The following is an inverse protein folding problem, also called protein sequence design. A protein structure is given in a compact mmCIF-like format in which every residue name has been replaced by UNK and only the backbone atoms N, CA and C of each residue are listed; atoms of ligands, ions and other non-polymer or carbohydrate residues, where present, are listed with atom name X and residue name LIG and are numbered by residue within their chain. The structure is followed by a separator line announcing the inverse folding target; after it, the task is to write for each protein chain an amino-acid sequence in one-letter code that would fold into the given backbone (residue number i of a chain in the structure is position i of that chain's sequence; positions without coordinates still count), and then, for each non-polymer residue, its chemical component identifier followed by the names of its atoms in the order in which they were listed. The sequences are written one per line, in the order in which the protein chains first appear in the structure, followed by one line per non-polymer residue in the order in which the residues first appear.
data_IF_599766251189
#
_entry.id   IF_599766251189
#
_cell.length_a   1.000
_cell.length_b   1.000
_cell.length_c   1.000
_cell.angle_alpha   90.00
_cell.angle_beta   90.00
_cell.angle_gamma   90.00
#
_symmetry.space_group_name_H-M   'P 1'
#
loop_
_entity.id
_entity.type
_entity.pdbx_description
1 polymer ?
#
# COMPACT_ATOMS: atom_id res chain seq x y z
N UNK A 1 -15.33 -34.68 55.70
CA UNK A 1 -14.77 -32.93 55.59
C UNK A 1 -15.52 -32.30 56.69
N UNK A 2 -14.19 -31.84 57.61
CA UNK A 2 -14.96 -31.16 58.63
C UNK A 2 -14.30 -29.35 58.40
N UNK A 3 -15.75 -28.74 59.02
CA UNK A 3 -15.06 -27.22 58.80
C UNK A 3 -14.64 -26.68 59.69
N UNK A 4 -14.07 -25.79 59.71
CA UNK A 4 -13.46 -24.90 60.72
C UNK A 4 -14.49 -23.80 61.03
N UNK A 5 -14.58 -23.01 62.36
CA UNK A 5 -15.56 -22.01 62.81
C UNK A 5 -15.11 -21.10 61.58
N UNK A 6 -14.58 -20.48 61.55
CA UNK A 6 -13.87 -19.64 60.57
C UNK A 6 -14.40 -19.83 58.77
N UNK A 7 -14.09 -21.00 58.60
CA UNK A 7 -14.84 -21.57 57.08
C UNK A 7 -15.81 -21.20 57.10
N UNK A 8 -16.70 -22.54 58.20
CA UNK A 8 -18.04 -22.14 58.26
C UNK A 8 -18.95 -20.40 58.10
N UNK A 9 -18.27 -19.84 59.18
CA UNK A 9 -18.52 -18.43 59.16
C UNK A 9 -18.39 -17.71 57.91
N UNK A 10 -17.57 -17.88 56.86
CA UNK A 10 -17.29 -17.32 55.55
C UNK A 10 -18.02 -17.68 54.67
N UNK A 11 -18.02 -19.44 54.44
CA UNK A 11 -19.43 -19.80 53.44
C UNK A 11 -20.62 -19.19 53.70
N UNK A 12 -21.30 -19.59 55.04
CA UNK A 12 -22.31 -18.36 55.53
C UNK A 12 -22.17 -17.31 54.80
N UNK A 13 -21.69 -16.61 54.94
CA UNK A 13 -21.74 -15.15 54.65
C UNK A 13 -21.45 -14.72 52.83
N UNK A 14 -20.72 -15.83 52.49
CA UNK A 14 -20.83 -15.80 50.44
C UNK A 14 -22.29 -16.21 50.22
N UNK A 15 -22.92 -17.26 50.83
CA UNK A 15 -24.39 -17.42 51.12
C UNK A 15 -25.18 -16.23 51.23
N UNK A 16 -25.16 -15.68 52.00
CA UNK A 16 -26.11 -14.42 52.92
C UNK A 16 -25.74 -13.10 51.98
N UNK A 17 -24.14 -13.20 51.27
CA UNK A 17 -24.26 -11.64 50.92
C UNK A 17 -25.56 -11.23 49.35
N UNK A 18 -26.16 -10.07 49.32
CA UNK A 18 -26.79 -10.13 48.19
C UNK A 18 -26.01 -9.06 47.37
N UNK A 19 -24.50 -9.08 47.36
CA UNK A 19 -24.06 -8.44 46.07
C UNK A 19 -22.87 -9.34 45.89
N UNK A 20 -22.71 -10.66 46.37
CA UNK A 20 -22.06 -11.85 45.67
C UNK A 20 -22.13 -12.28 44.30
N UNK A 21 -21.16 -12.81 43.78
CA UNK A 21 -21.87 -13.44 42.15
C UNK A 21 -22.33 -14.69 42.84
N UNK A 22 -23.31 -15.00 42.08
CA UNK A 22 -24.19 -16.16 42.36
C UNK A 22 -23.69 -17.44 42.55
N UNK A 23 -22.53 -17.57 41.50
CA UNK A 23 -21.81 -18.53 41.43
C UNK A 23 -20.93 -19.16 42.75
N UNK A 24 -20.48 -18.24 43.45
CA UNK A 24 -19.89 -18.21 44.76
C UNK A 24 -20.42 -18.71 46.01
N UNK A 25 -22.04 -17.85 46.05
CA UNK A 25 -22.88 -18.52 47.13
C UNK A 25 -23.38 -19.92 46.70
N UNK A 26 -23.15 -20.29 45.51
CA UNK A 26 -23.70 -21.81 45.07
C UNK A 26 -23.01 -22.81 45.38
N UNK A 27 -21.86 -22.42 45.25
CA UNK A 27 -20.51 -22.94 45.56
C UNK A 27 -20.59 -23.67 46.77
N UNK A 28 -20.83 -22.25 47.90
CA UNK A 28 -21.03 -21.90 49.35
C UNK A 28 -22.07 -22.84 49.79
N UNK A 29 -23.52 -23.37 49.68
CA UNK A 29 -24.40 -23.65 49.61
C UNK A 29 -24.12 -25.11 49.52
N UNK A 30 -23.42 -25.70 48.59
CA UNK A 30 -23.26 -27.03 48.58
C UNK A 30 -22.09 -27.49 49.02
N UNK A 31 -21.42 -26.81 49.91
CA UNK A 31 -20.35 -27.10 50.64
C UNK A 31 -21.21 -27.32 52.24
N UNK A 32 -21.69 -26.58 52.82
CA UNK A 32 -21.91 -26.38 53.43
C UNK A 32 -23.41 -27.29 54.03
N UNK A 33 -24.00 -27.79 52.66
CA UNK A 33 -25.13 -29.12 52.69
C UNK A 33 -24.13 -30.56 52.77
N UNK A 34 -23.06 -30.70 52.24
CA UNK A 34 -22.06 -31.97 52.04
C UNK A 34 -21.79 -31.89 53.49
N UNK A 35 -21.10 -31.06 53.91
CA UNK A 35 -20.68 -30.76 55.54
C UNK A 35 -21.76 -31.26 56.88
N UNK A 36 -22.94 -31.42 56.51
CA UNK A 36 -24.21 -31.23 57.11
C UNK A 36 -24.19 -33.06 57.28
N UNK A 37 -23.62 -33.43 56.36
CA UNK A 37 -24.35 -35.11 56.19
C UNK A 37 -25.65 -35.11 55.41
N UNK A 38 -26.08 -33.98 54.26
CA UNK A 38 -26.76 -33.96 53.79
C UNK A 38 -26.58 -35.41 51.85
N UNK A 39 -27.40 -35.88 51.83
CA UNK A 39 -26.92 -36.71 50.71
C UNK A 39 -26.93 -36.43 49.25
N UNK A 40 -26.16 -36.69 48.28
CA UNK A 40 -26.18 -36.05 47.31
C UNK A 40 -27.57 -35.63 46.14
N UNK A 41 -28.13 -36.89 46.77
CA UNK A 41 -29.91 -36.53 45.35
C UNK A 41 -30.36 -35.39 46.04
N UNK A 42 -30.21 -35.09 47.61
CA UNK A 42 -31.09 -33.63 48.09
C UNK A 42 -30.22 -32.64 48.02
N UNK A 43 -28.38 -32.47 47.79
CA UNK A 43 -27.88 -31.64 47.32
C UNK A 43 -28.26 -30.84 46.05
N UNK A 44 -28.60 -31.99 44.67
CA UNK A 44 -28.51 -31.67 43.59
C UNK A 44 -30.35 -31.00 43.89
N UNK A 45 -31.09 -31.42 44.56
CA UNK A 45 -32.17 -30.82 44.20
C UNK A 45 -32.43 -29.28 44.98
N UNK A 46 -31.54 -29.03 45.93
CA UNK A 46 -31.50 -27.67 46.57
C UNK A 46 -30.66 -26.58 45.79
N UNK A 47 -29.63 -26.88 45.05
CA UNK A 47 -28.40 -26.43 44.71
C UNK A 47 -28.78 -26.10 42.79
N UNK A 48 -29.52 -27.07 42.68
CA UNK A 48 -29.34 -27.25 41.40
C UNK A 48 -28.66 -27.89 40.81
N UNK A 49 -27.81 -28.27 41.16
CA UNK A 49 -26.25 -29.28 40.56
C UNK A 49 -25.90 -30.53 39.97
N UNK A 50 -25.34 -30.97 39.37
CA UNK A 50 -24.78 -32.25 38.88
C UNK A 50 -23.69 -32.90 40.37
N UNK A 51 -23.97 -34.31 39.71
CA UNK A 51 -22.44 -34.94 40.93
C UNK A 51 -21.59 -34.65 40.50
N UNK A 52 -21.14 -34.61 39.24
CA UNK A 52 -19.68 -33.80 38.87
C UNK A 52 -19.11 -32.23 39.03
N UNK A 53 -20.64 -31.67 39.66
CA UNK A 53 -20.31 -30.08 40.55
C UNK A 53 -20.12 -30.34 42.08
N UNK A 54 -20.85 -31.19 42.69
CA UNK A 54 -20.30 -31.53 43.79
C UNK A 54 -19.12 -32.13 43.92
N UNK A 55 -18.59 -33.08 43.23
CA UNK A 55 -17.26 -34.09 43.08
C UNK A 55 -16.47 -33.02 43.19
N UNK A 56 -16.62 -32.14 42.18
CA UNK A 56 -15.10 -31.10 41.66
C UNK A 56 -14.93 -29.82 43.17
N UNK A 57 -16.20 -29.93 43.68
CA UNK A 57 -15.96 -28.56 44.40
C UNK A 57 -15.95 -29.30 45.74
N UNK A 58 -16.40 -30.66 45.89
CA UNK A 58 -15.30 -31.02 47.07
C UNK A 58 -14.15 -31.30 46.95
N UNK A 59 -13.66 -31.86 46.18
CA UNK A 59 -12.31 -32.23 45.64
C UNK A 59 -11.30 -30.91 46.11
N UNK A 60 -11.71 -30.05 45.50
CA UNK A 60 -11.08 -28.81 45.56
C UNK A 60 -11.00 -27.86 46.81
N UNK A 61 -11.89 -28.10 47.73
CA UNK A 61 -12.24 -28.05 49.33
C UNK A 61 -11.45 -28.47 49.90
N UNK A 62 -11.38 -29.70 49.78
CA UNK A 62 -10.62 -30.96 50.47
C UNK A 62 -8.78 -30.52 50.21
N UNK A 63 -8.38 -30.01 48.74
CA UNK A 63 -7.24 -29.66 48.76
C UNK A 63 -6.79 -28.19 49.21
N UNK A 64 -7.60 -27.21 48.79
CA UNK A 64 -7.40 -26.35 48.75
C UNK A 64 -8.04 -24.80 49.79
N UNK A 65 -8.85 -25.65 50.81
CA UNK A 65 -9.98 -24.96 51.30
C UNK A 65 -10.53 -23.74 50.54
N UNK A 66 -11.17 -23.10 51.06
CA UNK A 66 -11.36 -21.83 51.21
C UNK A 66 -10.85 -21.22 49.35
N UNK A 67 -9.85 -21.31 49.11
CA UNK A 67 -8.58 -21.03 48.05
C UNK A 67 -9.42 -21.99 47.14
N UNK A 68 -9.50 -22.82 46.95
CA UNK A 68 -10.25 -23.85 45.92
C UNK A 68 -11.58 -23.46 45.58
N UNK A 69 -11.88 -22.21 45.99
CA UNK A 69 -13.50 -21.77 45.80
C UNK A 69 -13.30 -21.20 44.90
N UNK A 70 -12.67 -20.61 44.41
CA UNK A 70 -12.20 -19.60 42.96
C UNK A 70 -12.24 -20.17 41.86
N UNK A 71 -13.08 -19.04 41.02
CA UNK A 71 -13.28 -19.75 39.74
C UNK A 71 -11.80 -19.83 38.80
N UNK A 72 -11.17 -20.86 38.67
CA UNK A 72 -10.37 -20.95 37.56
C UNK A 72 -10.56 -20.65 36.20
N UNK A 73 -10.16 -19.77 35.26
CA UNK A 73 -10.32 -19.67 33.78
C UNK A 73 -9.24 -20.41 32.98
N UNK A 74 -9.64 -21.39 32.41
CA UNK A 74 -8.89 -21.81 31.27
C UNK A 74 -9.02 -21.01 30.60
N UNK A 75 -7.80 -20.43 30.28
CA UNK A 75 -7.50 -19.12 29.29
C UNK A 75 -7.22 -20.09 27.67
N UNK A 76 -7.87 -19.34 26.92
CA UNK A 76 -7.73 -19.88 25.45
C UNK A 76 -5.82 -19.70 25.40
N UNK A 77 -5.42 -21.09 24.59
CA UNK A 77 -3.35 -20.41 24.41
C UNK A 77 -3.85 -20.10 23.19
N UNK A 78 -3.16 -18.54 23.35
CA UNK A 78 -2.29 -17.72 22.84
C UNK A 78 -1.86 -18.43 21.29
N UNK A 79 -2.87 -17.91 20.13
CA UNK A 79 -2.37 -18.02 18.56
C UNK A 79 -0.70 -17.96 18.58
N UNK A 80 0.22 -17.98 18.70
CA UNK A 80 1.39 -17.67 18.57
C UNK A 80 1.82 -17.42 17.18
N UNK A 81 2.20 -16.61 16.55
CA UNK A 81 2.48 -16.11 15.40
C UNK A 81 4.31 -16.83 14.91
N UNK A 82 4.02 -18.53 14.60
CA UNK A 82 5.40 -18.85 14.56
C UNK A 82 6.77 -18.45 13.39
N UNK A 83 7.50 -18.26 13.42
CA UNK A 83 8.03 -18.03 12.10
C UNK A 83 8.11 -18.99 11.12
N UNK A 84 7.66 -20.05 11.41
CA UNK A 84 7.23 -20.69 10.45
C UNK A 84 5.92 -20.48 9.79
N UNK A 85 4.74 -20.14 10.26
CA UNK A 85 3.48 -19.89 9.94
C UNK A 85 3.91 -18.07 9.34
N UNK A 86 4.83 -17.99 9.65
CA UNK A 86 4.72 -16.01 9.07
C UNK A 86 5.56 -16.63 7.65
N UNK A 87 6.56 -17.41 7.34
CA UNK A 87 6.84 -17.84 6.16
C UNK A 87 5.88 -17.97 5.14
N UNK A 88 5.07 -19.50 5.72
CA UNK A 88 3.86 -19.35 4.82
C UNK A 88 3.14 -18.54 4.73
N UNK A 89 3.08 -17.34 5.22
CA UNK A 89 1.73 -16.59 4.65
C UNK A 89 2.53 -15.50 4.03
N UNK A 90 3.86 -15.39 4.10
CA UNK A 90 5.19 -14.07 2.72
C UNK A 90 4.95 -15.38 1.59
N UNK A 91 5.18 -16.59 1.36
CA UNK A 91 5.62 -17.70 0.64
C UNK A 91 4.39 -17.73 -0.56
N UNK A 92 3.12 -18.10 0.68
CA UNK A 92 1.68 -17.81 -0.19
C UNK A 92 1.20 -16.17 -0.87
N UNK A 93 1.57 -14.93 -0.16
CA UNK A 93 0.95 -13.86 -1.01
C UNK A 93 2.27 -13.77 -1.46
N UNK A 94 3.39 -13.92 -2.20
CA UNK A 94 4.21 -13.95 -3.80
C UNK A 94 3.51 -14.74 -4.75
N UNK A 95 2.66 -15.59 -4.42
CA UNK A 95 1.96 -16.15 -5.84
C UNK A 95 0.59 -15.38 -6.26
N UNK A 96 -0.04 -15.47 -7.42
CA UNK A 96 -1.35 -15.50 -7.73
C UNK A 96 -1.75 -16.08 -6.97
N UNK A 97 -3.51 -15.62 -6.30
CA UNK A 97 -4.81 -16.32 -6.07
C UNK A 97 -5.04 -17.60 -7.37
N UNK A 98 -5.24 -18.55 -6.95
CA UNK A 98 -5.94 -20.04 -8.11
C UNK A 98 -7.41 -19.36 -8.10
N UNK A 99 -7.86 -18.70 -7.41
CA UNK A 99 -9.39 -18.52 -7.49
C UNK A 99 -9.99 -17.58 -8.92
N UNK A 100 -9.19 -17.05 -9.31
CA UNK A 100 -9.42 -16.01 -10.63
C UNK A 100 -9.27 -14.63 -10.53
N UNK A 101 -8.96 -14.51 -8.61
CA UNK A 101 -8.82 -13.31 -8.30
C UNK A 101 -7.50 -12.97 -8.56
N UNK A 102 -7.77 -11.33 -8.76
CA UNK A 102 -6.65 -10.54 -9.17
C UNK A 102 -5.64 -10.29 -7.82
N UNK A 103 -5.86 -10.29 -6.84
CA UNK A 103 -4.96 -10.08 -5.70
C UNK A 103 -5.48 -10.97 -4.70
N UNK A 104 -4.49 -11.08 -3.64
CA UNK A 104 -4.64 -11.62 -2.29
C UNK A 104 -5.74 -10.32 -1.66
N UNK A 105 -6.70 -10.85 -0.82
CA UNK A 105 -7.00 -10.06 0.65
C UNK A 105 -6.50 -10.93 1.56
N UNK A 106 -6.70 -10.05 2.71
CA UNK A 106 -6.12 -10.87 4.27
C UNK A 106 -7.01 -11.99 4.42
N UNK A 107 -8.25 -12.11 4.28
CA UNK A 107 -9.11 -13.13 4.90
C UNK A 107 -9.25 -13.75 3.44
N UNK A 108 -8.89 -14.30 2.40
CA UNK A 108 -8.50 -14.93 1.51
C UNK A 108 -7.48 -15.88 1.93
N UNK A 109 -6.36 -15.13 2.08
CA UNK A 109 -5.12 -15.66 2.64
C UNK A 109 -5.41 -16.53 4.27
N UNK A 110 -5.73 -15.63 5.13
CA UNK A 110 -6.55 -16.77 6.27
C UNK A 110 -7.29 -17.76 6.35
N UNK A 111 -8.01 -17.90 5.21
CA UNK A 111 -9.35 -18.70 4.77
C UNK A 111 -8.03 -19.62 4.35
N UNK A 112 -7.12 -19.68 3.46
CA UNK A 112 -6.42 -20.63 3.14
C UNK A 112 -5.44 -21.18 3.64
N UNK A 113 -4.87 -20.55 5.08
CA UNK A 113 -3.79 -21.38 5.77
C UNK A 113 -4.56 -21.63 7.31
N UNK A 114 -6.00 -21.67 7.29
CA UNK A 114 -6.57 -21.75 9.04
C UNK A 114 -6.20 -20.51 9.87
N UNK A 115 -5.75 -19.34 9.18
CA UNK A 115 -5.43 -18.44 10.28
C UNK A 115 -6.47 -17.19 9.86
N UNK A 116 -6.30 -16.20 11.26
CA UNK A 116 -7.03 -15.15 11.33
C UNK A 116 -6.40 -14.36 10.44
N UNK A 117 -7.42 -12.91 9.81
CA UNK A 117 -6.96 -12.55 8.70
C UNK A 117 -6.22 -11.52 9.71
N UNK A 118 -6.73 -11.27 10.74
CA UNK A 118 -5.73 -9.79 11.75
C UNK A 118 -4.52 -10.63 12.05
N UNK A 119 -4.24 -11.69 11.69
CA UNK A 119 -2.49 -12.29 12.08
C UNK A 119 -1.96 -11.80 10.55
N UNK A 120 -2.87 -12.38 9.45
CA UNK A 120 -2.26 -11.58 7.79
C UNK A 120 -1.95 -10.50 8.28
N UNK A 121 -3.12 -9.10 8.31
CA UNK A 121 -2.67 -8.24 8.07
C UNK A 121 -1.34 -7.82 9.04
N UNK A 122 -1.25 -8.07 10.30
CA UNK A 122 -0.18 -7.79 11.09
C UNK A 122 1.28 -7.82 10.39
N UNK A 123 1.10 -9.52 9.62
CA UNK A 123 2.25 -9.79 9.00
C UNK A 123 2.65 -9.18 7.81
N UNK A 124 1.47 -8.72 7.26
CA UNK A 124 1.72 -7.81 5.68
C UNK A 124 2.55 -6.05 6.47
N UNK A 125 1.55 -5.87 7.28
CA UNK A 125 2.10 -4.34 7.62
C UNK A 125 3.64 -4.64 8.51
N UNK A 126 4.01 -5.56 9.15
CA UNK A 126 5.71 -5.98 9.27
C UNK A 126 6.36 -5.17 8.62
N UNK A 127 5.59 -6.40 7.37
CA UNK A 127 6.73 -6.76 5.83
C UNK A 127 6.64 -5.63 4.91
N UNK A 128 5.84 -4.85 5.13
CA UNK A 128 5.52 -3.39 4.07
C UNK A 128 4.79 -3.88 2.95
N UNK A 129 3.77 -5.17 3.01
CA UNK A 129 3.20 -5.79 2.02
C UNK A 129 2.02 -5.41 1.47
N UNK A 130 1.69 -5.09 0.76
CA UNK A 130 0.57 -4.37 -0.26
C UNK A 130 0.12 -4.85 -1.22
N UNK A 131 -0.37 -6.05 -1.53
CA UNK A 131 -1.16 -6.90 -2.57
C UNK A 131 -1.75 -6.23 -3.30
N UNK A 132 -2.64 -5.29 -3.03
CA UNK A 132 -3.37 -4.60 -3.82
C UNK A 132 -2.60 -3.28 -4.58
N UNK A 133 -1.88 -2.92 -4.81
CA UNK A 133 -0.31 -2.17 -5.08
C UNK A 133 0.40 -2.64 -6.22
N UNK A 134 -0.34 -1.65 -7.53
CA UNK A 134 0.63 -2.65 -8.79
C UNK A 134 1.64 -1.25 -9.07
N UNK A 135 3.03 -1.76 -9.12
CA UNK A 135 3.42 -0.26 -9.92
C UNK A 135 3.86 -0.86 -11.03
N UNK A 136 3.41 0.09 -12.05
CA UNK A 136 4.16 -0.61 -13.58
C UNK A 136 5.20 0.61 -13.62
N UNK A 137 6.09 -0.11 -14.37
CA UNK A 137 7.20 0.34 -14.76
C UNK A 137 7.47 -0.12 -16.05
N UNK A 138 8.34 1.30 -16.87
CA UNK A 138 8.25 0.73 -18.36
C UNK A 138 9.90 0.69 -18.17
N UNK A 139 10.53 -0.52 -18.66
CA UNK A 139 11.51 -0.84 -19.47
C UNK A 139 11.66 -0.78 -20.35
N UNK A 140 12.85 -0.23 -20.97
CA UNK A 140 12.94 0.08 -22.75
C UNK A 140 14.69 -1.14 -22.75
N UNK A 141 13.66 -2.13 -24.02
CA UNK A 141 14.90 -3.28 -24.60
C UNK A 141 16.12 -2.44 -25.29
N UNK A 142 16.12 -1.17 -25.50
CA UNK A 142 17.44 -0.71 -26.08
C UNK A 142 18.70 -0.51 -25.27
N UNK A 143 19.47 -1.59 -25.71
CA UNK A 143 20.92 -1.69 -25.25
C UNK A 143 21.49 -0.63 -25.21
N UNK A 144 21.34 0.95 -25.31
CA UNK A 144 22.31 1.88 -25.83
C UNK A 144 21.16 2.66 -24.67
N UNK A 145 20.41 2.33 -24.14
CA UNK A 145 19.10 3.35 -23.24
C UNK A 145 19.42 3.99 -22.20
N UNK A 146 20.46 3.85 -21.35
CA UNK A 146 21.46 4.51 -20.39
C UNK A 146 22.10 5.53 -21.16
N UNK A 147 22.59 5.46 -22.13
CA UNK A 147 23.53 6.11 -22.66
C UNK A 147 22.74 7.24 -22.92
N UNK A 148 21.93 6.74 -24.11
CA UNK A 148 21.20 8.04 -25.17
C UNK A 148 19.67 8.57 -24.00
N UNK A 149 18.98 7.88 -22.92
CA UNK A 149 19.08 9.10 -21.19
C UNK A 149 20.12 9.60 -20.85
N UNK A 150 21.23 9.53 -20.54
CA UNK A 150 22.31 10.38 -20.33
C UNK A 150 22.33 11.55 -21.25
N UNK A 151 22.65 11.35 -22.53
CA UNK A 151 22.82 12.24 -23.63
C UNK A 151 21.79 13.52 -23.61
N UNK A 152 20.19 13.18 -23.62
CA UNK A 152 19.16 13.89 -23.29
C UNK A 152 19.44 14.62 -21.64
N UNK A 153 19.25 14.02 -20.83
CA UNK A 153 19.51 14.91 -20.00
C UNK A 153 20.51 15.49 -19.48
N UNK A 154 21.82 15.59 -20.49
CA UNK A 154 22.90 16.42 -20.41
C UNK A 154 21.98 17.74 -21.68
N UNK A 155 21.63 17.63 -22.17
CA UNK A 155 20.85 18.59 -23.11
C UNK A 155 20.14 19.50 -22.26
N UNK A 156 19.56 18.98 -21.11
CA UNK A 156 18.53 19.90 -20.13
C UNK A 156 19.42 20.50 -19.02
N UNK A 157 20.93 20.01 -18.48
CA UNK A 157 20.96 20.33 -17.31
C UNK A 157 22.55 21.45 -18.38
N UNK A 158 22.84 20.86 -19.63
CA UNK A 158 24.07 21.79 -20.17
C UNK A 158 23.40 22.10 -21.33
N UNK A 159 22.36 23.11 -21.22
CA UNK A 159 22.63 23.41 -22.84
C UNK A 159 23.21 23.54 -23.56
N UNK A 160 23.27 23.64 -25.13
CA UNK A 160 24.02 24.45 -25.97
C UNK A 160 24.03 25.70 -25.92
N UNK A 161 25.27 26.52 -26.37
CA UNK A 161 25.07 28.03 -26.52
C UNK A 161 23.84 28.02 -27.54
N UNK A 162 23.28 29.65 -26.95
CA UNK A 162 22.54 30.03 -27.94
C UNK A 162 21.22 29.49 -28.32
N UNK A 163 20.82 28.45 -27.70
CA UNK A 163 19.90 27.28 -27.60
C UNK A 163 18.79 26.78 -26.82
N UNK A 164 17.37 27.21 -27.28
CA UNK A 164 16.38 26.92 -26.50
C UNK A 164 15.73 25.29 -26.48
N UNK A 165 16.14 24.84 -25.43
CA UNK A 165 15.52 23.46 -25.07
C UNK A 165 14.15 23.19 -24.46
N UNK A 166 13.17 22.44 -24.88
CA UNK A 166 11.91 22.45 -24.84
C UNK A 166 12.04 20.62 -25.01
N UNK A 167 10.90 20.31 -23.70
CA UNK A 167 10.10 19.28 -23.86
C UNK A 167 8.75 19.28 -24.00
N UNK A 168 8.73 18.32 -25.04
CA UNK A 168 7.28 18.33 -25.64
C UNK A 168 6.73 17.05 -25.53
N UNK A 169 5.20 16.74 -24.89
CA UNK A 169 4.81 15.97 -24.81
C UNK A 169 3.05 16.14 -25.12
N UNK A 170 2.87 14.57 -25.67
CA UNK A 170 1.28 14.85 -26.61
C UNK A 170 0.53 13.88 -25.65
N UNK A 171 -0.66 14.02 -24.91
CA UNK A 171 -1.81 13.83 -24.52
C UNK A 171 -3.00 13.31 -25.57
N UNK A 172 -3.10 12.31 -25.80
CA UNK A 172 -3.92 12.12 -27.08
C UNK A 172 -5.58 11.70 -26.42
N UNK A 173 -6.30 11.50 -26.86
CA UNK A 173 -7.30 10.99 -26.76
C UNK A 173 -8.48 11.66 -25.27
N UNK A 174 -8.35 12.54 -24.32
CA UNK A 174 -8.32 13.35 -23.31
C UNK A 174 -9.92 13.45 -23.46
N UNK A 175 -10.62 12.46 -22.71
CA UNK A 175 -12.34 12.77 -22.72
C UNK A 175 -12.53 13.44 -21.97
N UNK A 176 -12.94 14.43 -22.57
CA UNK A 176 -13.64 15.71 -21.98
C UNK A 176 -15.26 15.28 -21.30
N UNK A 177 -15.09 14.72 -19.98
CA UNK A 177 -16.04 14.17 -19.12
C UNK A 177 -16.42 15.13 -18.09
N UNK A 178 -17.82 15.60 -18.19
CA UNK A 178 -18.31 16.53 -16.77
C UNK A 178 -19.10 16.23 -16.28
N UNK A 179 -19.17 15.48 -15.00
CA UNK A 179 -19.74 15.01 -13.93
C UNK A 179 -20.72 15.73 -14.06
N UNK A 180 -22.09 15.04 -13.91
CA UNK A 180 -23.68 15.95 -13.91
C UNK A 180 -23.62 16.26 -12.46
N UNK A 181 -23.51 15.03 -11.47
CA UNK A 181 -23.78 15.14 -9.80
C UNK A 181 -22.57 15.50 -9.26
N UNK A 182 -22.52 16.10 -7.99
CA UNK A 182 -21.34 16.15 -7.26
C UNK A 182 -21.18 14.73 -6.73
N UNK A 183 -19.79 15.27 -6.24
CA UNK A 183 -19.14 13.62 -5.25
C UNK A 183 -19.79 14.16 -3.69
N UNK A 184 -20.94 12.66 -3.42
CA UNK A 184 -20.91 12.48 -2.15
C UNK A 184 -19.89 12.56 -1.26
N UNK A 185 -19.35 13.49 -0.35
CA UNK A 185 -18.66 12.89 0.22
C UNK A 185 -18.77 11.12 0.90
N UNK A 186 -18.20 10.83 2.12
CA UNK A 186 -17.76 9.69 2.60
C UNK A 186 -18.37 9.89 3.80
N UNK A 187 -19.66 9.12 4.54
CA UNK A 187 -20.36 9.35 5.86
C UNK A 187 -20.69 7.98 6.55
N UNK A 188 -20.79 8.59 8.00
CA UNK A 188 -20.69 6.74 8.78
C UNK A 188 -22.36 6.33 8.12
N UNK A 189 -21.70 4.63 7.65
CA UNK A 189 -22.70 4.08 6.86
C UNK A 189 -23.20 4.01 5.81
N UNK A 190 -22.45 5.10 4.77
CA UNK A 190 -22.70 5.38 3.69
C UNK A 190 -20.94 5.48 2.46
N UNK A 191 -20.94 4.52 1.90
CA UNK A 191 -19.60 5.01 1.24
C UNK A 191 -19.66 6.05 0.54
N UNK A 192 -18.54 6.81 0.01
CA UNK A 192 -18.33 7.65 -0.89
C UNK A 192 -19.38 7.23 -2.37
N UNK A 193 -20.03 8.33 -2.60
CA UNK A 193 -20.97 8.42 -4.34
C UNK A 193 -20.64 9.36 -4.96
N UNK A 194 -20.02 8.88 -6.64
CA UNK A 194 -20.05 9.22 -7.64
C UNK A 194 -21.09 8.89 -8.60
N UNK A 195 -22.31 9.93 -9.09
CA UNK A 195 -22.36 10.01 -10.20
C UNK A 195 -22.10 9.17 -11.32
N UNK A 196 -23.12 8.12 -11.62
CA UNK A 196 -22.66 7.71 -12.89
C UNK A 196 -23.13 7.92 -14.03
N UNK A 197 -23.91 9.27 -14.18
CA UNK A 197 -24.05 10.02 -15.12
C UNK A 197 -22.99 10.98 -15.49
N UNK A 198 -22.62 11.54 -17.18
CA UNK A 198 -21.70 12.31 -17.17
C UNK A 198 -22.49 13.12 -18.52
N UNK A 199 -21.51 14.19 -18.60
CA UNK A 199 -21.89 14.56 -20.73
C UNK A 199 -20.75 14.06 -21.18
N UNK A 200 -20.97 13.68 -22.28
CA UNK A 200 -19.54 12.92 -22.88
C UNK A 200 -19.36 14.59 -24.59
N UNK A 201 -18.42 15.09 -23.86
CA UNK A 201 -18.36 16.52 -24.83
C UNK A 201 -17.10 16.04 -25.96
N UNK A 202 -16.64 14.55 -26.10
CA UNK A 202 -15.86 14.00 -27.47
C UNK A 202 -14.36 13.89 -26.63
N UNK A 203 -14.00 14.11 -27.31
CA UNK A 203 -12.19 13.46 -27.16
C UNK A 203 -11.28 15.00 -27.74
N UNK A 204 -10.36 15.38 -27.01
CA UNK A 204 -9.46 16.32 -27.26
C UNK A 204 -8.10 15.67 -27.17
N UNK A 205 -7.07 16.30 -27.82
CA UNK A 205 -5.41 16.32 -28.22
C UNK A 205 -5.16 17.50 -27.26
N UNK A 206 -4.58 17.34 -26.54
CA UNK A 206 -3.47 18.01 -25.62
C UNK A 206 -2.14 17.70 -26.50
N UNK A 207 -0.95 18.78 -26.70
CA UNK A 207 0.11 19.25 -26.79
C UNK A 207 0.43 20.39 -25.99
N UNK A 208 1.98 19.90 -25.20
CA UNK A 208 2.24 20.36 -24.16
C UNK A 208 3.87 20.84 -25.00
N UNK A 209 4.53 21.63 -24.51
CA UNK A 209 6.21 22.17 -24.30
C UNK A 209 6.92 23.10 -22.94
N UNK A 210 7.44 21.90 -22.39
CA UNK A 210 7.71 22.99 -21.16
C UNK A 210 9.37 23.44 -21.54
N UNK A 211 9.64 24.53 -21.25
CA UNK A 211 10.79 25.15 -21.23
C UNK A 211 11.92 24.89 -20.03
N UNK A 212 12.69 24.10 -20.33
CA UNK A 212 13.32 23.47 -19.63
C UNK A 212 14.44 24.62 -18.68
N UNK A 213 14.34 25.96 -19.44
CA UNK A 213 15.20 27.23 -18.51
C UNK A 213 14.35 28.31 -17.66
N UNK A 214 13.09 27.96 -18.16
CA UNK A 214 12.59 29.21 -17.50
C UNK A 214 11.00 28.19 -17.05
N UNK A 215 10.81 27.45 -16.90
CA UNK A 215 9.78 26.17 -16.21
C UNK A 215 8.63 26.74 -16.83
N UNK A 216 8.68 27.33 -17.98
CA UNK A 216 7.31 27.99 -18.09
C UNK A 216 6.66 26.46 -19.42
N UNK A 217 5.23 26.76 -19.27
CA UNK A 217 4.49 25.52 -20.30
C UNK A 217 3.37 26.33 -21.24
N UNK A 218 3.89 26.09 -22.72
CA UNK A 218 3.12 26.16 -23.22
C UNK A 218 2.07 25.23 -24.04
N UNK A 219 0.82 24.94 -23.71
CA UNK A 219 0.28 24.42 -23.94
C UNK A 219 -0.91 24.51 -24.90
N UNK A 220 -1.49 23.61 -25.94
CA UNK A 220 -2.48 23.68 -27.01
C UNK A 220 -3.64 22.78 -26.96
N UNK A 221 -5.04 22.97 -27.09
CA UNK A 221 -5.58 21.99 -27.67
C UNK A 221 -6.15 21.57 -29.66
N UNK A 222 -6.05 20.53 -29.32
CA UNK A 222 -6.69 20.48 -30.63
C UNK A 222 -7.73 19.04 -30.69
N UNK A 223 -8.78 19.02 -31.90
CA UNK A 223 -9.91 18.57 -32.05
C UNK A 223 -9.51 17.15 -32.59
N UNK A 224 -8.56 16.87 -33.12
CA UNK A 224 -8.12 16.02 -33.97
C UNK A 224 -6.90 15.73 -33.40
N UNK A 225 -6.34 14.57 -33.52
CA UNK A 225 -4.44 13.96 -33.73
C UNK A 225 -4.20 13.59 -35.04
N UNK A 226 -3.71 14.71 -35.61
CA UNK A 226 -2.80 15.17 -36.70
C UNK A 226 -1.63 15.28 -37.00
N UNK A 227 -0.40 15.03 -37.51
CA UNK A 227 0.77 15.85 -37.67
C UNK A 227 0.68 16.67 -38.36
N UNK A 228 -0.21 17.26 -38.95
CA UNK A 228 -0.32 18.35 -39.38
C UNK A 228 -0.81 19.57 -38.04
N UNK A 229 -1.78 18.96 -37.02
CA UNK A 229 -1.66 20.31 -36.01
C UNK A 229 -0.64 19.91 -34.72
N UNK A 230 0.00 19.10 -34.60
CA UNK A 230 1.34 18.53 -34.43
C UNK A 230 2.77 19.23 -34.44
N UNK A 231 2.69 19.43 -36.01
CA UNK A 231 3.84 20.17 -37.03
C UNK A 231 3.69 21.76 -36.36
N UNK A 232 2.42 22.20 -36.33
CA UNK A 232 1.95 23.37 -35.90
C UNK A 232 1.79 23.65 -34.57
N UNK A 233 1.95 23.05 -34.00
CA UNK A 233 2.05 23.30 -32.45
C UNK A 233 3.58 23.58 -32.47
N UNK A 234 4.66 22.76 -32.93
CA UNK A 234 6.13 22.95 -32.76
C UNK A 234 6.39 24.57 -33.38
N UNK A 235 5.82 24.40 -34.11
CA UNK A 235 6.48 26.06 -35.37
C UNK A 235 5.95 27.43 -34.17
N UNK A 236 4.41 27.20 -33.59
CA UNK A 236 4.16 27.92 -32.31
C UNK A 236 5.18 28.21 -31.15
N UNK A 237 5.34 26.84 -30.57
CA UNK A 237 6.39 26.94 -29.62
C UNK A 237 7.78 27.19 -29.64
N UNK A 238 8.40 27.12 -30.99
CA UNK A 238 9.22 27.90 -31.27
C UNK A 238 9.31 29.66 -31.10
N UNK A 239 8.29 29.84 -32.49
CA UNK A 239 8.23 31.31 -32.32
C UNK A 239 8.27 32.35 -30.43
N UNK A 240 7.98 31.35 -29.59
CA UNK A 240 7.08 31.89 -28.23
C UNK A 240 8.59 31.95 -27.52
N UNK A 241 9.26 31.93 -27.78
CA UNK A 241 10.66 32.61 -27.01
C UNK A 241 11.24 33.38 -27.41
N UNK A 242 11.21 34.16 -28.76
CA UNK A 242 11.32 34.37 -29.69
C UNK A 242 11.43 35.95 -29.76
N UNK A 243 11.75 36.65 -28.47
CA UNK A 243 11.48 38.14 -28.22
C UNK A 243 13.26 39.02 -28.33
N UNK A 244 13.84 38.02 -28.30
CA UNK A 244 15.37 38.37 -29.18
C UNK A 244 16.37 37.70 -30.03
N UNK A 245 16.81 38.52 -30.85
CA UNK A 245 17.41 37.71 -32.12
C UNK A 245 18.86 37.51 -31.43
N UNK A 246 18.69 36.01 -32.71
CA UNK A 246 20.22 35.19 -32.92
C UNK A 246 19.90 33.97 -32.37
N UNK A 247 19.41 33.08 -31.82
CA UNK A 247 19.53 32.25 -31.29
C UNK A 247 19.07 31.09 -32.02
N UNK A 248 19.66 29.94 -31.96
CA UNK A 248 19.68 28.76 -32.94
C UNK A 248 18.87 27.36 -32.11
N UNK A 249 18.39 26.58 -32.86
CA UNK A 249 17.27 25.23 -31.94
C UNK A 249 17.83 24.35 -31.57
N UNK A 250 17.21 23.85 -30.32
CA UNK A 250 17.70 22.38 -29.91
C UNK A 250 16.10 21.77 -29.25
N UNK A 251 15.23 21.34 -30.33
CA UNK A 251 14.57 20.42 -30.11
C UNK A 251 14.68 19.14 -29.06
N UNK A 252 14.11 18.83 -28.08
CA UNK A 252 14.79 17.47 -27.36
C UNK A 252 12.93 16.72 -27.51
N UNK A 253 12.57 16.14 -28.72
CA UNK A 253 11.19 15.44 -28.61
C UNK A 253 10.88 14.36 -27.77
N UNK A 254 10.56 14.22 -26.35
CA UNK A 254 10.50 13.26 -25.49
C UNK A 254 9.44 12.51 -25.92
N UNK A 255 9.86 11.29 -27.13
CA UNK A 255 8.93 10.38 -27.96
C UNK A 255 8.59 9.02 -26.76
N UNK A 256 7.51 9.74 -26.69
CA UNK A 256 6.58 8.58 -25.52
C UNK A 256 6.44 7.73 -26.87
N UNK A 257 6.91 6.31 -26.48
CA UNK A 257 6.34 5.06 -27.49
C UNK A 257 7.21 4.89 -28.72
N UNK A 258 8.49 5.79 -29.24
CA UNK A 258 8.19 5.37 -30.41
C UNK A 258 10.20 6.16 -30.88
N UNK A 259 11.19 5.40 -30.25
CA UNK A 259 12.65 5.56 -30.00
C UNK A 259 12.85 7.07 -29.55
N UNK A 260 14.02 7.27 -28.81
CA UNK A 260 14.52 8.54 -28.30
C UNK A 260 15.45 9.03 -29.80
N UNK A 261 14.67 9.72 -30.61
CA UNK A 261 15.81 10.08 -31.90
C UNK A 261 15.75 11.80 -31.34
N UNK A 262 16.84 12.51 -31.25
CA UNK A 262 17.30 13.87 -31.65
C UNK A 262 17.31 14.31 -33.16
N UNK A 263 16.58 15.44 -33.52
CA UNK A 263 16.26 15.85 -34.36
C UNK A 263 17.44 16.86 -34.38
N UNK A 264 18.67 16.49 -35.22
CA UNK A 264 18.96 17.57 -35.65
C UNK A 264 18.74 19.02 -36.63
N UNK A 265 19.63 19.84 -36.77
CA UNK A 265 19.25 21.14 -37.38
C UNK A 265 18.58 20.99 -38.74
N UNK A 266 19.34 19.96 -39.22
CA UNK A 266 18.83 20.04 -40.92
C UNK A 266 17.41 19.29 -41.03
N UNK A 267 16.64 18.94 -40.37
CA UNK A 267 15.22 18.65 -40.58
C UNK A 267 14.10 19.97 -40.63
N UNK A 268 14.72 21.02 -40.66
CA UNK A 268 13.76 22.39 -40.74
C UNK A 268 14.00 23.14 -42.01
N UNK A 269 13.08 23.53 -42.90
CA UNK A 269 13.06 24.55 -44.13
C UNK A 269 13.51 25.89 -43.42
N UNK A 270 15.08 26.06 -44.15
CA UNK A 270 15.61 27.78 -44.06
C UNK A 270 16.64 27.23 -42.91
N UNK A 271 17.09 26.34 -42.33
CA UNK A 271 18.42 26.22 -41.58
C UNK A 271 19.40 25.74 -42.99
N UNK A 272 20.43 26.91 -42.87
CA UNK A 272 21.78 26.30 -43.38
C UNK A 272 22.84 25.56 -42.59
N UNK A 273 23.53 24.35 -43.24
CA UNK A 273 24.45 23.29 -42.63
C UNK A 273 25.54 24.28 -42.60
N UNK A 274 25.94 24.39 -41.31
CA UNK A 274 27.04 24.85 -40.85
C UNK A 274 27.67 23.39 -40.41
N UNK A 275 29.02 22.78 -41.31
CA UNK A 275 29.38 22.12 -41.29
C UNK A 275 30.83 22.61 -40.17
N UNK A 276 30.74 21.95 -39.01
CA UNK A 276 31.77 22.27 -37.83
C UNK A 276 32.85 20.81 -38.35
N UNK A 277 33.82 21.24 -38.65
CA UNK A 277 34.31 20.72 -39.40
C UNK A 277 35.29 20.45 -37.87
N UNK A 278 35.83 19.00 -38.06
CA UNK A 278 37.02 18.70 -37.33
C UNK A 278 38.59 19.00 -37.37
N UNK A 279 38.95 20.20 -36.35
CA UNK A 279 40.20 20.67 -36.75
C UNK A 279 41.14 19.29 -36.26
N UNK A 280 41.56 18.54 -36.70
CA UNK A 280 43.21 18.11 -36.15
C UNK A 280 44.06 18.98 -36.18
N UNK A 281 44.65 18.91 -35.26
CA UNK A 281 46.06 19.46 -35.19
C UNK A 281 46.60 19.88 -33.82
N UNK A 282 47.73 19.62 -33.36
CA UNK A 282 49.03 18.99 -33.40
C UNK A 282 49.67 18.88 -31.80
N UNK A 283 50.70 17.69 -31.49
CA UNK A 283 51.22 17.42 -30.74
C UNK A 283 51.27 18.57 -29.67
N UNK A 284 51.97 17.89 -28.45
CA UNK A 284 52.73 18.39 -27.85
C UNK A 284 53.03 16.99 -26.64
N UNK A 285 54.03 16.73 -26.95
CA UNK A 285 54.65 15.79 -25.65
C UNK A 285 55.49 16.29 -24.63
N UNK A 286 54.44 16.51 -23.23
CA UNK A 286 55.58 16.40 -22.10
C UNK A 286 55.42 15.55 -21.31
N UNK A 287 56.65 14.70 -21.01
CA UNK A 287 56.99 13.51 -20.04
C UNK A 287 56.91 13.94 -18.61
N UNK A 288 56.44 13.09 -17.89
CA UNK A 288 56.68 13.06 -16.24
C UNK A 288 57.07 11.44 -16.12
N UNK A 289 57.89 10.93 -15.36
CA UNK A 289 58.31 9.45 -15.30
C UNK A 289 57.23 8.97 -14.06
N UNK A 290 57.34 7.43 -13.85
CA UNK A 290 56.62 7.09 -12.42
C UNK A 290 58.30 7.01 -11.67
N UNK A 291 57.73 6.62 -10.40
CA UNK A 291 58.30 6.01 -9.27
C UNK A 291 57.60 5.14 -8.84
N UNK A 292 58.65 3.67 -8.27
CA UNK A 292 57.38 2.97 -7.94
C UNK A 292 57.78 3.06 -5.93
N UNK A 293 56.62 2.88 -5.45
CA UNK A 293 57.38 1.99 -4.27
C UNK A 293 55.59 2.12 -3.69
#
# INVERSE_FOLDING_TARGET
MTLTAMERKELERRVSSRKGRADEARRARCLLLLTAGTSWARIRAQVGCHDSYIARWSARFAAERLAGLYSRHRGQPATVLTPKLEARILDLTRRGPQDGSTHWSTRRVGKALGVSHMMVARVWARHGLKPHRLERYMASDDPAFERKAADVIGLYLNPPQHAAVFCVDEKTAIQALDRLDPVLPLSPGRAERHGFEYFRHGTLSLYAAFNTRTGEVLGRTAERHTSAEFVAFLTTAATWTCTGRGRRWAATTAISRAGVQALGPSAWPGSTAGTVGSRRGCSRRSSKPGFLT
#
